data_IF_321218803657
#
_entry.id   IF_321218803657
#
_cell.length_a   1.000
_cell.length_b   1.000
_cell.length_c   1.000
_cell.angle_alpha   90.00
_cell.angle_beta   90.00
_cell.angle_gamma   90.00
#
_symmetry.space_group_name_H-M   'P 1'
#
loop_
_entity.id
_entity.type
_entity.pdbx_description
1 polymer ?
#
# COMPACT_ATOMS: atom_id res chain seq x y z
N UNK A 1 -27.88 -44.24 -25.29
CA UNK A 1 -26.42 -44.00 -26.24
C UNK A 1 -26.21 -42.66 -24.99
N UNK A 2 -25.83 -42.74 -23.80
CA UNK A 2 -25.89 -41.16 -23.54
C UNK A 2 -24.37 -40.79 -23.58
N UNK A 3 -23.55 -39.94 -24.87
CA UNK A 3 -22.23 -40.21 -24.20
C UNK A 3 -21.99 -38.11 -25.26
N UNK A 4 -23.32 -37.37 -25.47
CA UNK A 4 -22.49 -36.76 -26.23
C UNK A 4 -22.48 -35.01 -25.44
N UNK A 5 -23.42 -35.27 -24.13
CA UNK A 5 -23.50 -34.19 -23.36
C UNK A 5 -22.04 -33.55 -22.29
N UNK A 6 -21.49 -34.20 -22.42
CA UNK A 6 -20.11 -34.69 -21.83
C UNK A 6 -19.24 -33.63 -22.25
N UNK A 7 -18.65 -33.60 -23.56
CA UNK A 7 -17.42 -33.16 -24.27
C UNK A 7 -17.64 -31.14 -23.96
N UNK A 8 -18.97 -30.67 -24.83
CA UNK A 8 -19.49 -29.19 -24.75
C UNK A 8 -19.65 -28.40 -23.09
N UNK A 9 -20.09 -28.97 -21.99
CA UNK A 9 -19.93 -29.16 -20.56
C UNK A 9 -18.85 -28.76 -20.19
N UNK A 10 -17.73 -29.63 -20.41
CA UNK A 10 -16.56 -29.19 -20.31
C UNK A 10 -15.33 -28.01 -20.66
N UNK A 11 -15.87 -28.11 -21.92
CA UNK A 11 -15.46 -27.09 -22.53
C UNK A 11 -15.70 -25.79 -21.99
N UNK A 12 -17.38 -25.15 -21.83
CA UNK A 12 -17.84 -24.29 -21.45
C UNK A 12 -17.03 -23.62 -19.88
N UNK A 13 -16.89 -25.25 -18.52
CA UNK A 13 -16.24 -24.97 -16.86
C UNK A 13 -15.12 -24.33 -17.40
N UNK A 14 -14.08 -24.96 -18.83
CA UNK A 14 -13.09 -24.79 -18.46
C UNK A 14 -12.86 -23.27 -18.96
N UNK A 15 -13.50 -22.29 -19.96
CA UNK A 15 -13.13 -21.18 -20.57
C UNK A 15 -13.87 -20.64 -19.26
N UNK A 16 -14.86 -20.79 -18.55
CA UNK A 16 -15.08 -20.19 -17.21
C UNK A 16 -14.13 -19.61 -16.07
N UNK A 17 -13.42 -21.38 -15.87
CA UNK A 17 -12.43 -21.24 -14.96
C UNK A 17 -11.00 -20.13 -15.67
N UNK A 18 -10.63 -19.80 -17.08
CA UNK A 18 -9.99 -19.40 -17.19
C UNK A 18 -10.09 -17.77 -17.14
N UNK A 19 -11.38 -17.09 -17.10
CA UNK A 19 -12.17 -15.89 -17.17
C UNK A 19 -12.21 -15.65 -16.14
N UNK A 20 -12.15 -16.47 -14.60
CA UNK A 20 -12.47 -16.16 -13.47
C UNK A 20 -10.66 -15.73 -12.94
N UNK A 21 -9.73 -17.10 -13.38
CA UNK A 21 -8.62 -16.80 -13.17
C UNK A 21 -7.67 -15.45 -13.64
N UNK A 22 -7.96 -14.92 -15.46
CA UNK A 22 -7.73 -13.70 -15.60
C UNK A 22 -8.33 -12.78 -14.75
N UNK A 23 -9.35 -12.29 -14.12
CA UNK A 23 -9.78 -11.26 -13.78
C UNK A 23 -8.99 -11.20 -12.18
N UNK A 24 -8.41 -12.59 -11.81
CA UNK A 24 -8.28 -12.33 -10.37
C UNK A 24 -6.10 -12.04 -10.99
N UNK A 25 -5.48 -12.05 -11.94
CA UNK A 25 -4.35 -11.74 -12.25
C UNK A 25 -4.26 -10.25 -12.59
N UNK A 26 -5.34 -9.53 -13.23
CA UNK A 26 -5.29 -8.62 -13.44
C UNK A 26 -5.21 -7.52 -12.09
N UNK A 27 -5.80 -7.66 -10.78
CA UNK A 27 -5.72 -7.13 -9.75
C UNK A 27 -4.54 -7.48 -9.26
N UNK A 28 -3.79 -8.21 -9.08
CA UNK A 28 -2.03 -8.73 -8.45
C UNK A 28 -1.12 -8.18 -9.04
N UNK A 29 -1.10 -6.66 -9.77
CA UNK A 29 -0.15 -5.95 -9.77
C UNK A 29 0.19 -5.22 -8.64
N UNK A 30 0.64 -5.57 -7.80
CA UNK A 30 0.52 -4.29 -6.32
C UNK A 30 0.95 -2.73 -6.81
N UNK A 31 -0.18 -2.21 -6.66
CA UNK A 31 -0.05 -0.62 -7.72
C UNK A 31 0.64 0.36 -6.82
N UNK A 32 1.28 1.38 -7.65
CA UNK A 32 2.47 2.26 -6.66
C UNK A 32 1.63 2.82 -5.55
N UNK A 33 1.79 3.14 -4.43
CA UNK A 33 1.48 3.81 -3.78
C UNK A 33 0.93 5.61 -4.12
N UNK A 34 -0.27 5.83 -4.55
CA UNK A 34 -0.36 7.25 -4.90
C UNK A 34 0.40 7.99 -3.53
N UNK A 35 1.33 9.70 -4.71
CA UNK A 35 1.90 10.03 -3.46
C UNK A 35 1.46 10.91 -2.43
N UNK A 36 0.30 11.56 -2.49
CA UNK A 36 -0.53 12.07 -1.33
C UNK A 36 -0.55 10.86 -0.33
N UNK A 37 -1.39 9.83 -0.66
CA UNK A 37 -1.25 8.54 0.30
C UNK A 37 0.09 8.20 0.90
N UNK A 38 1.36 8.16 -0.10
CA UNK A 38 2.49 7.47 0.56
C UNK A 38 3.18 9.15 1.43
N UNK A 39 2.92 9.73 1.11
CA UNK A 39 3.27 11.53 2.20
C UNK A 39 2.22 11.06 3.44
N UNK A 40 0.76 10.70 3.98
CA UNK A 40 0.28 10.60 5.05
C UNK A 40 1.01 9.08 5.50
N UNK A 41 1.26 7.98 5.00
CA UNK A 41 1.78 7.37 5.32
C UNK A 41 3.15 7.50 6.41
N UNK A 42 3.70 8.47 5.39
CA UNK A 42 5.07 8.26 6.40
C UNK A 42 5.34 9.58 7.00
N UNK A 43 4.16 10.53 7.23
CA UNK A 43 3.77 11.29 8.23
C UNK A 43 4.00 10.79 9.92
N UNK A 44 2.94 9.67 9.37
CA UNK A 44 2.32 8.99 10.83
C UNK A 44 3.44 8.11 11.25
N UNK A 45 4.32 7.49 10.60
CA UNK A 45 5.32 6.60 10.96
C UNK A 45 6.30 7.41 11.61
N UNK A 46 6.48 8.29 11.22
CA UNK A 46 7.49 9.51 11.55
C UNK A 46 6.56 9.80 12.83
N UNK A 47 5.79 10.30 12.68
CA UNK A 47 5.06 10.80 14.53
C UNK A 47 5.14 9.68 15.42
N UNK A 48 4.63 8.81 14.72
CA UNK A 48 4.76 7.47 15.66
C UNK A 48 5.84 6.98 16.44
N UNK A 49 6.92 7.09 15.62
CA UNK A 49 8.23 6.71 15.90
C UNK A 49 8.72 7.90 16.66
N UNK A 50 8.74 9.44 16.60
CA UNK A 50 9.00 10.74 17.51
C UNK A 50 8.01 10.04 18.88
N UNK A 51 7.00 9.78 18.86
CA UNK A 51 6.41 9.96 20.21
C UNK A 51 6.57 8.18 20.75
N UNK A 52 6.76 7.17 20.45
CA UNK A 52 7.94 6.08 21.01
C UNK A 52 8.85 6.19 21.74
N UNK A 53 9.53 7.08 20.98
CA UNK A 53 11.11 7.48 21.20
C UNK A 53 11.27 8.52 22.33
N UNK A 54 9.67 9.36 22.77
CA UNK A 54 9.48 10.03 24.11
C UNK A 54 9.04 9.14 24.70
N UNK A 55 8.34 8.11 24.88
CA UNK A 55 7.76 7.16 25.70
C UNK A 55 8.30 6.20 26.11
N UNK A 56 9.67 6.06 25.50
CA UNK A 56 10.44 4.66 25.45
C UNK A 56 9.85 2.87 25.33
N UNK A 57 9.41 3.41 24.64
CA UNK A 57 8.63 2.58 23.92
C UNK A 57 9.55 1.22 23.21
N UNK A 58 9.74 0.00 23.01
CA UNK A 58 10.02 -0.89 22.78
C UNK A 58 9.98 -1.34 20.86
N UNK A 59 10.71 -1.88 20.74
CA UNK A 59 10.64 -2.25 19.13
C UNK A 59 9.45 -3.27 18.68
N UNK A 60 8.81 -3.66 19.38
CA UNK A 60 7.68 -4.59 19.58
C UNK A 60 6.89 -3.84 19.09
N UNK A 61 6.40 -2.71 20.02
CA UNK A 61 5.42 -1.66 19.88
C UNK A 61 5.55 -1.10 18.59
N UNK A 62 6.65 -0.84 18.21
CA UNK A 62 6.88 0.09 17.28
C UNK A 62 6.16 -0.80 15.66
N UNK A 63 6.84 -2.17 15.36
CA UNK A 63 6.24 -2.69 14.97
C UNK A 63 4.97 -2.92 14.41
N UNK A 64 3.96 -3.51 15.70
CA UNK A 64 2.46 -3.18 16.01
C UNK A 64 1.95 -1.90 15.25
N UNK A 65 2.27 -0.39 15.72
CA UNK A 65 2.21 0.67 14.96
C UNK A 65 1.94 1.04 13.71
N UNK A 66 3.36 0.27 13.14
CA UNK A 66 3.56 0.40 11.70
C UNK A 66 2.69 -0.69 10.88
N UNK A 67 2.01 -1.73 11.18
CA UNK A 67 1.18 -2.78 11.10
C UNK A 67 0.08 -2.03 10.98
N UNK A 68 -0.41 -1.28 12.08
CA UNK A 68 -1.64 -0.30 12.19
C UNK A 68 -2.11 0.78 11.30
N UNK A 69 -0.74 1.25 10.89
CA UNK A 69 -0.62 2.27 9.93
C UNK A 69 -1.00 1.83 8.60
N UNK A 70 -0.11 0.11 7.85
CA UNK A 70 -0.35 0.24 6.94
C UNK A 70 -1.87 -0.21 6.50
N UNK A 71 -2.51 -1.05 7.86
CA UNK A 71 -3.99 -1.20 7.85
C UNK A 71 -5.06 -0.13 7.20
N UNK A 72 -4.43 1.23 8.54
CA UNK A 72 -5.26 2.68 7.95
C UNK A 72 -5.06 3.06 7.05
N UNK A 73 -4.42 2.70 6.19
CA UNK A 73 -4.18 3.20 4.51
C UNK A 73 -4.57 2.20 3.53
N UNK A 74 -4.99 1.21 3.83
CA UNK A 74 -5.28 -0.31 2.83
C UNK A 74 -3.89 -0.50 2.45
N UNK A 75 -2.92 -0.29 2.66
CA UNK A 75 -1.69 -1.00 2.03
C UNK A 75 -0.74 -1.99 2.33
N UNK A 76 -0.53 -2.72 1.84
CA UNK A 76 0.63 -3.60 1.79
C UNK A 76 1.98 -3.74 1.67
N UNK A 77 3.10 -4.15 2.99
CA UNK A 77 4.09 -4.75 2.34
C UNK A 77 5.19 -4.21 1.25
N UNK A 78 4.12 -4.87 0.63
CA UNK A 78 4.95 -5.16 -0.63
C UNK A 78 4.46 -3.92 -1.27
N UNK A 79 3.57 -3.33 -1.38
CA UNK A 79 3.75 -2.28 -2.09
C UNK A 79 3.99 -0.85 -1.55
N UNK A 80 4.24 -1.00 -0.39
CA UNK A 80 5.06 0.09 0.17
C UNK A 80 6.92 -0.08 -0.64
N UNK A 81 7.15 -1.63 -0.41
CA UNK A 81 8.80 -1.74 -1.14
C UNK A 81 8.46 -1.25 -2.23
N UNK A 82 7.42 -1.65 -3.16
CA UNK A 82 7.39 -1.51 -4.42
C UNK A 82 7.49 0.13 -5.17
N UNK A 83 7.00 0.81 -4.28
CA UNK A 83 6.45 2.55 -3.93
C UNK A 83 8.32 2.62 -3.65
N UNK A 84 8.42 2.06 -2.99
CA UNK A 84 10.28 2.76 -2.43
C UNK A 84 11.47 2.80 -3.78
N UNK A 85 10.98 1.44 -4.43
CA UNK A 85 11.82 1.15 -5.48
C UNK A 85 11.21 1.32 -7.07
N UNK A 86 10.42 2.13 -6.75
CA UNK A 86 9.71 3.35 -7.87
C UNK A 86 10.22 4.74 -7.67
N UNK A 87 10.71 5.25 -6.49
CA UNK A 87 10.69 6.50 -6.08
C UNK A 87 12.82 6.69 -6.32
N UNK A 88 13.06 5.25 -6.26
CA UNK A 88 14.76 5.15 -6.24
C UNK A 88 15.04 5.24 -7.54
N UNK A 89 14.51 4.85 -8.48
CA UNK A 89 14.52 5.15 -9.95
C UNK A 89 14.66 6.45 -10.18
N UNK A 90 14.69 7.89 -9.59
CA UNK A 90 14.52 8.79 -9.72
C UNK A 90 14.53 9.87 -8.56
N UNK A 91 16.00 10.34 -8.39
CA UNK A 91 16.01 11.74 -7.38
C UNK A 91 15.18 12.45 -7.34
N UNK A 92 14.52 13.38 -8.50
CA UNK A 92 13.43 13.74 -8.45
C UNK A 92 12.45 14.03 -7.81
N UNK A 93 11.65 12.57 -7.93
CA UNK A 93 10.52 12.09 -7.43
C UNK A 93 10.61 12.08 -5.71
N UNK A 94 12.01 11.50 -5.16
CA UNK A 94 12.37 12.03 -4.04
C UNK A 94 12.06 13.77 -3.32
N UNK A 95 12.81 13.99 -4.09
CA UNK A 95 12.65 15.72 -4.00
C UNK A 95 11.17 16.05 -3.15
N UNK A 96 10.05 15.98 -5.21
CA UNK A 96 9.14 16.46 -4.76
C UNK A 96 8.09 15.65 -3.70
N UNK A 97 8.60 14.67 -3.09
CA UNK A 97 7.88 13.44 -2.09
C UNK A 97 8.22 14.54 -0.47
N UNK A 98 9.19 14.48 -0.61
CA UNK A 98 10.43 15.36 0.92
C UNK A 98 9.45 16.75 0.97
N UNK A 99 9.32 18.00 -0.70
CA UNK A 99 8.23 18.97 -0.27
C UNK A 99 7.17 18.41 0.50
N UNK A 100 6.93 17.64 -0.03
CA UNK A 100 4.77 17.22 0.09
C UNK A 100 5.07 16.98 1.42
N UNK A 101 6.10 16.12 2.26
CA UNK A 101 6.01 15.76 3.38
C UNK A 101 6.05 17.29 4.66
N UNK A 102 6.82 17.84 4.09
CA UNK A 102 7.55 19.32 4.79
C UNK A 102 6.20 19.98 4.74
N UNK A 103 5.45 20.04 3.72
CA UNK A 103 4.20 20.88 3.35
C UNK A 103 3.10 20.53 4.73
N UNK A 104 3.28 19.14 4.69
CA UNK A 104 1.76 17.91 5.29
C UNK A 104 2.63 18.60 6.79
N UNK A 105 3.52 18.16 6.86
CA UNK A 105 3.84 18.63 8.76
C UNK A 105 3.73 19.83 9.11
N UNK A 106 4.42 21.34 8.32
CA UNK A 106 3.54 22.56 8.04
C UNK A 106 2.15 22.70 8.68
N UNK A 107 1.39 22.55 7.90
CA UNK A 107 -0.49 22.42 7.97
C UNK A 107 -0.34 21.48 9.00
N UNK A 108 -0.19 20.75 9.70
CA UNK A 108 -0.21 20.40 10.77
C UNK A 108 -0.51 20.82 12.28
N UNK A 109 0.85 21.31 12.45
CA UNK A 109 1.57 22.26 13.12
C UNK A 109 0.18 23.51 13.17
N UNK A 110 0.03 24.15 11.75
CA UNK A 110 -0.73 25.18 11.71
C UNK A 110 -2.05 25.03 12.64
N UNK A 111 -2.77 23.91 11.91
CA UNK A 111 -3.99 23.52 12.76
C UNK A 111 -4.06 23.13 14.14
N UNK A 112 -2.82 23.21 14.99
CA UNK A 112 -2.96 22.66 15.87
C UNK A 112 -2.79 24.15 17.08
N UNK A 113 -2.01 24.80 16.29
CA UNK A 113 -2.12 26.33 16.64
C UNK A 113 -3.38 27.21 17.06
N UNK A 114 -4.71 27.13 16.25
CA UNK A 114 -5.83 27.58 15.96
C UNK A 114 -6.74 26.64 17.16
#
# INVERSE_FOLDING_TARGET
>A
MQKQYSKRSVTFSLILLVVVFSIISCSLKDKEIPMETFVNIYVDLVITKGMASVDGLTDSILFIEKETIYKKYDVTEAQIRNTIEFYNKDVHKWKAFYEAVTRKLEELQKSEEN
#
